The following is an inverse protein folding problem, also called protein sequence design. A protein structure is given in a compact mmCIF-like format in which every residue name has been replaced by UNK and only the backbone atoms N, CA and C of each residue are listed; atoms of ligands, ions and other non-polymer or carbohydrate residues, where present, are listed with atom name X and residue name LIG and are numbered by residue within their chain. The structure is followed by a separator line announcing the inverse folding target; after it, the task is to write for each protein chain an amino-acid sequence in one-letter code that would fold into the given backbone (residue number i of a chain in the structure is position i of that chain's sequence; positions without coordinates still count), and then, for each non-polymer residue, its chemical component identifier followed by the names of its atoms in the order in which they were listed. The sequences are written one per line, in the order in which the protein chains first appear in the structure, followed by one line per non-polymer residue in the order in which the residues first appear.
data_IF_556321111228
#
_entry.id   IF_556321111228
#
_cell.length_a   1.000
_cell.length_b   1.000
_cell.length_c   1.000
_cell.angle_alpha   90.00
_cell.angle_beta   90.00
_cell.angle_gamma   90.00
#
_symmetry.space_group_name_H-M   'P 1'
#
loop_
_entity.id
_entity.type
_entity.pdbx_description
1 polymer ?
#
# COMPACT_ATOMS: atom_id res chain seq x y z
N UNK A 1 7.80 -9.19 1.99
CA UNK A 1 8.58 -8.79 3.71
C UNK A 1 8.54 -9.73 4.60
N UNK A 2 7.48 -11.33 4.51
CA UNK A 2 8.21 -12.35 5.43
C UNK A 2 9.67 -12.95 5.31
N UNK A 3 10.41 -12.83 4.20
CA UNK A 3 11.59 -13.24 3.76
C UNK A 3 12.81 -12.22 4.19
N UNK A 4 12.21 -10.88 4.16
CA UNK A 4 12.82 -10.16 5.03
C UNK A 4 13.06 -9.67 6.57
N UNK A 5 12.54 -10.60 6.57
CA UNK A 5 12.16 -10.51 8.65
C UNK A 5 11.37 -9.77 8.83
N UNK A 6 10.03 -8.91 8.44
CA UNK A 6 9.61 -8.23 8.96
C UNK A 6 8.28 -8.74 9.42
N UNK A 7 8.10 -7.77 11.22
CA UNK A 7 7.34 -8.82 12.54
C UNK A 7 5.67 -8.63 11.91
N UNK A 8 5.48 -9.52 10.47
CA UNK A 8 4.41 -9.70 9.80
C UNK A 8 3.54 -10.34 11.48
N UNK A 9 2.23 -9.49 11.92
CA UNK A 9 1.61 -10.06 12.74
C UNK A 9 0.06 -10.63 12.20
N UNK A 10 -0.35 -9.77 10.95
CA UNK A 10 -1.14 -10.46 10.32
C UNK A 10 -1.42 -10.31 8.93
N UNK A 11 -2.18 -10.80 8.11
CA UNK A 11 -2.38 -10.37 6.66
C UNK A 11 -4.13 -10.45 6.90
N UNK A 12 -4.30 -9.37 6.22
CA UNK A 12 -6.08 -9.42 5.59
C UNK A 12 -5.68 -9.06 4.34
N UNK A 13 -7.04 -9.42 3.62
CA UNK A 13 -7.75 -9.92 2.08
C UNK A 13 -9.02 -9.34 2.04
N UNK A 14 -9.49 -8.30 1.21
CA UNK A 14 -10.70 -8.13 1.04
C UNK A 14 -11.36 -9.45 -0.11
N UNK A 15 -10.23 -10.28 -0.38
CA UNK A 15 -10.59 -11.37 -1.46
C UNK A 15 -10.02 -12.21 -1.57
N UNK A 16 -10.42 -13.57 -1.55
CA UNK A 16 -9.55 -15.31 -1.40
C UNK A 16 -8.22 -14.71 -2.55
N UNK A 17 -7.16 -14.86 -1.74
CA UNK A 17 -5.85 -14.73 -2.32
C UNK A 17 -4.90 -15.61 -1.65
N UNK A 18 -3.33 -15.65 -2.26
CA UNK A 18 -2.63 -16.50 -1.70
C UNK A 18 -2.16 -15.52 -0.77
N UNK A 19 -2.29 -14.50 -0.63
CA UNK A 19 -1.46 -13.77 0.42
C UNK A 19 -1.74 -14.50 1.63
N UNK A 20 -3.51 -15.25 1.88
CA UNK A 20 -3.70 -15.56 3.05
C UNK A 20 -3.26 -16.72 3.46
N UNK A 21 -3.32 -17.95 2.21
CA UNK A 21 -2.72 -18.88 2.59
C UNK A 21 -0.77 -19.24 2.97
N UNK A 22 -0.37 -17.89 2.20
CA UNK A 22 1.15 -18.02 2.74
C UNK A 22 1.60 -17.18 3.96
N UNK A 23 0.51 -16.75 4.75
CA UNK A 23 0.67 -16.15 5.90
C UNK A 23 0.05 -17.53 6.62
N UNK A 24 -1.13 -18.17 6.46
CA UNK A 24 -1.34 -19.26 7.03
C UNK A 24 -0.05 -20.50 7.29
N UNK A 25 0.68 -20.65 5.88
CA UNK A 25 2.03 -21.49 5.91
C UNK A 25 3.55 -21.36 6.83
N UNK A 26 3.17 -19.68 7.03
CA UNK A 26 4.03 -19.25 8.00
C UNK A 26 3.67 -18.95 9.67
N UNK A 27 2.48 -19.65 9.68
CA UNK A 27 1.60 -19.64 11.28
C UNK A 27 1.35 -17.96 12.04
N UNK A 28 1.00 -17.07 11.12
CA UNK A 28 1.21 -15.92 10.87
C UNK A 28 -0.36 -15.85 10.65
N UNK A 29 -1.46 -14.90 11.25
CA UNK A 29 -2.79 -14.99 11.43
C UNK A 29 -3.18 -14.09 9.93
N UNK A 30 -4.38 -15.03 9.56
CA UNK A 30 -4.74 -14.47 8.33
C UNK A 30 -6.27 -14.60 8.20
N UNK A 31 -6.79 -13.68 7.80
CA UNK A 31 -8.40 -13.02 8.07
C UNK A 31 -8.97 -12.42 6.62
N UNK A 32 -10.29 -12.89 6.23
CA UNK A 32 -10.34 -12.20 4.98
C UNK A 32 -11.64 -11.96 5.65
N UNK A 33 -11.81 -10.20 4.99
CA UNK A 33 -12.81 -9.52 4.97
C UNK A 33 -13.30 -9.35 4.08
N UNK A 34 -13.58 -10.37 3.25
CA UNK A 34 -14.70 -10.67 2.18
C UNK A 34 -15.46 -8.78 2.16
N UNK A 35 -15.45 -8.17 0.16
CA UNK A 35 -15.79 -7.18 -0.16
C UNK A 35 -16.54 -8.02 -1.06
N UNK A 36 -17.97 -8.32 -1.08
CA UNK A 36 -19.22 -9.14 -1.20
C UNK A 36 -19.81 -7.92 -2.76
N UNK A 37 -20.02 -6.88 -2.32
CA UNK A 37 -20.61 -5.51 -2.53
C UNK A 37 -19.48 -4.53 -3.84
N UNK A 38 -19.89 -4.51 -4.81
CA UNK A 38 -19.45 -3.48 -5.97
C UNK A 38 -19.75 -2.70 -6.39
N UNK A 39 -21.40 -2.42 -6.22
CA UNK A 39 -22.26 -1.44 -6.45
C UNK A 39 -21.87 -0.28 -6.04
N UNK A 40 -22.72 0.74 -6.01
CA UNK A 40 -22.45 2.63 -5.87
C UNK A 40 -23.90 2.48 -4.57
N UNK A 41 -24.30 1.23 -3.87
CA UNK A 41 -24.82 0.95 -2.16
C UNK A 41 -23.54 0.62 -1.46
N UNK A 42 -22.91 0.08 -1.70
CA UNK A 42 -21.18 -0.46 -1.22
C UNK A 42 -20.99 0.60 0.24
N UNK A 43 -21.40 -0.05 1.17
CA UNK A 43 -21.79 0.70 2.62
C UNK A 43 -19.41 0.91 3.29
N UNK A 44 -19.00 1.79 2.24
CA UNK A 44 -17.68 2.20 2.84
C UNK A 44 -17.05 2.18 4.33
N UNK A 45 -17.78 2.55 4.99
CA UNK A 45 -17.58 3.04 6.26
C UNK A 45 -17.98 1.84 7.52
N UNK A 46 -18.83 1.60 6.79
CA UNK A 46 -19.54 -0.44 7.81
C UNK A 46 -18.05 -1.21 7.04
N UNK A 47 -17.64 -1.35 6.10
CA UNK A 47 -16.54 -2.20 5.61
C UNK A 47 -15.41 -1.98 6.47
N UNK A 48 -15.13 -0.25 6.56
CA UNK A 48 -13.71 -0.27 6.60
C UNK A 48 -13.45 -0.01 8.37
N UNK A 49 -15.00 0.15 9.36
CA UNK A 49 -14.84 -0.28 10.55
C UNK A 49 -14.50 -1.80 11.44
N UNK A 50 -15.12 -2.67 10.20
CA UNK A 50 -14.61 -4.10 10.44
C UNK A 50 -13.29 -4.33 10.27
N UNK A 51 -12.68 -3.79 8.98
CA UNK A 51 -11.08 -4.04 9.02
C UNK A 51 -10.78 -3.17 10.36
N UNK A 52 -10.73 -2.18 10.33
CA UNK A 52 -10.24 -1.52 11.91
C UNK A 52 -10.66 -2.61 13.07
N UNK A 53 -11.46 -3.32 13.29
CA UNK A 53 -12.13 -3.71 14.29
C UNK A 53 -11.13 -5.07 14.14
N UNK A 54 -11.26 -5.19 13.44
CA UNK A 54 -9.76 -6.73 12.94
C UNK A 54 -8.44 -6.41 13.16
N UNK A 55 -7.88 -5.34 12.93
CA UNK A 55 -6.91 -4.91 13.10
C UNK A 55 -6.25 -4.46 14.91
N UNK A 56 -7.16 -3.95 15.64
CA UNK A 56 -7.32 -3.59 16.84
C UNK A 56 -7.53 -4.84 17.44
N UNK A 57 -8.28 -6.02 17.08
CA UNK A 57 -7.65 -7.01 17.96
C UNK A 57 -6.75 -7.79 18.21
N UNK A 58 -5.63 -7.73 16.50
CA UNK A 58 -4.34 -8.16 16.49
C UNK A 58 -3.67 -7.15 16.62
N UNK A 59 -3.81 -5.98 17.77
CA UNK A 59 -2.91 -4.76 18.24
C UNK A 59 -1.74 -4.33 17.06
N UNK A 60 -2.26 -4.22 15.98
CA UNK A 60 -1.57 -4.32 14.84
C UNK A 60 -0.72 -2.42 15.22
N UNK A 61 0.06 -2.14 14.87
CA UNK A 61 0.64 -0.52 15.22
C UNK A 61 0.84 0.13 13.92
N UNK A 62 1.00 -0.66 12.40
CA UNK A 62 1.67 0.09 11.34
C UNK A 62 0.61 -1.33 10.12
N UNK A 63 -0.06 -0.25 9.49
CA UNK A 63 -0.35 -1.16 7.93
C UNK A 63 0.20 -0.77 6.92
N UNK A 64 0.36 -1.77 6.08
CA UNK A 64 1.06 -2.01 4.92
C UNK A 64 -0.15 -2.45 4.06
N UNK A 65 -0.52 -1.60 2.92
CA UNK A 65 -1.19 -2.23 1.93
C UNK A 65 -0.45 -2.12 0.55
N UNK A 66 -0.84 -3.69 0.04
CA UNK A 66 0.05 -3.81 -0.74
C UNK A 66 -1.20 -4.77 -1.83
N UNK A 67 -1.85 -4.64 -2.58
CA UNK A 67 -2.58 -4.51 -3.73
C UNK A 67 -3.85 -4.66 -2.85
N UNK A 68 -4.22 -4.25 -1.65
CA UNK A 68 -5.19 -3.68 -1.27
C UNK A 68 -6.51 -2.82 -1.96
N UNK A 69 -7.67 -3.41 -2.82
CA UNK A 69 -7.91 -2.68 -4.10
C UNK A 69 -9.24 -2.39 -3.51
N UNK A 70 -10.22 -2.24 -1.90
CA UNK A 70 -10.75 -1.30 -1.71
C UNK A 70 -10.57 -0.28 -1.06
N UNK A 71 -11.06 0.85 -1.62
CA UNK A 71 -10.48 2.35 -0.99
C UNK A 71 -11.37 2.26 0.57
N UNK A 72 -10.70 2.83 1.62
CA UNK A 72 -11.25 2.90 2.73
C UNK A 72 -11.86 3.91 3.23
N UNK A 73 -12.65 4.22 4.00
CA UNK A 73 -13.38 5.07 4.70
C UNK A 73 -12.17 5.84 5.66
N UNK A 74 -12.70 7.05 6.56
CA UNK A 74 -12.64 7.96 7.28
C UNK A 74 -11.79 7.32 8.66
N UNK A 75 -12.31 5.97 9.06
CA UNK A 75 -11.92 5.30 10.21
C UNK A 75 -11.12 5.07 10.08
N UNK A 76 -10.30 4.35 9.46
CA UNK A 76 -9.12 3.73 8.80
C UNK A 76 -8.57 4.76 9.87
N UNK A 77 -7.91 5.92 8.86
CA UNK A 77 -6.99 7.22 9.49
C UNK A 77 -7.36 7.32 10.74
N UNK A 78 -8.32 7.74 11.01
CA UNK A 78 -8.36 7.76 12.40
C UNK A 78 -8.12 7.40 13.30
N UNK A 79 -8.04 5.70 13.24
CA UNK A 79 -7.60 4.89 13.75
C UNK A 79 -5.87 4.44 13.85
N UNK A 80 -5.51 4.38 12.75
CA UNK A 80 -3.95 4.77 12.23
C UNK A 80 -3.67 5.68 11.95
N UNK A 81 -3.60 7.05 12.50
CA UNK A 81 -3.00 8.18 11.84
C UNK A 81 -1.49 8.36 11.68
N UNK A 82 -1.34 8.89 10.63
CA UNK A 82 -0.17 8.42 9.68
C UNK A 82 0.88 7.23 9.62
N UNK A 83 -0.26 6.13 10.06
CA UNK A 83 0.32 4.64 9.94
C UNK A 83 0.08 3.68 9.21
N UNK A 84 -0.76 3.93 8.43
CA UNK A 84 -0.88 3.77 6.80
C UNK A 84 0.15 3.82 5.88
N UNK A 85 0.26 2.96 5.04
CA UNK A 85 1.41 2.95 4.04
C UNK A 85 1.20 2.20 3.12
N UNK A 86 0.83 3.16 1.76
CA UNK A 86 0.36 2.60 0.35
C UNK A 86 1.95 2.49 -0.15
N UNK A 87 1.51 1.33 -1.65
CA UNK A 87 2.75 1.90 -2.51
C UNK A 87 1.70 2.35 -3.80
N UNK A 88 2.05 2.99 -4.55
CA UNK A 88 1.74 3.25 -6.29
C UNK A 88 2.44 3.30 -6.82
N UNK A 89 2.40 2.72 -8.53
CA UNK A 89 3.38 2.23 -9.27
C UNK A 89 3.21 3.65 -10.06
N UNK A 90 3.55 4.75 -9.53
CA UNK A 90 3.68 6.10 -10.49
C UNK A 90 5.08 6.80 -9.49
N UNK A 91 5.52 8.16 -10.36
CA UNK A 91 5.90 8.86 -9.46
C UNK A 91 4.85 10.55 -8.79
N UNK A 92 4.18 9.85 -7.90
CA UNK A 92 3.47 11.06 -7.26
C UNK A 92 4.34 12.42 -6.92
N UNK A 93 3.29 13.34 -7.33
CA UNK A 93 2.08 13.56 -7.84
C UNK A 93 1.34 13.18 -9.30
N UNK A 94 2.50 12.31 -10.20
CA UNK A 94 1.86 12.24 -11.34
C UNK A 94 1.15 10.73 -11.40
N UNK A 95 0.31 10.92 -12.10
CA UNK A 95 -0.29 9.52 -12.37
C UNK A 95 -1.69 9.45 -11.53
N UNK A 96 -2.16 9.93 -10.44
CA UNK A 96 -2.53 9.07 -9.18
C UNK A 96 -3.71 8.50 -9.76
N UNK A 97 -4.43 7.41 -9.01
CA UNK A 97 -5.53 6.48 -9.23
C UNK A 97 -5.04 5.08 -9.81
N UNK A 98 -6.19 4.51 -10.10
CA UNK A 98 -5.74 2.63 -10.68
C UNK A 98 -5.13 2.54 -11.97
N UNK A 99 -5.56 3.68 -12.54
CA UNK A 99 -4.70 2.96 -14.08
C UNK A 99 -3.55 3.50 -14.07
N UNK A 100 -2.29 4.09 -13.24
CA UNK A 100 -1.68 4.69 -13.23
C UNK A 100 -0.19 4.17 -14.02
N UNK A 101 -0.49 3.38 -14.63
CA UNK A 101 1.09 2.63 -15.22
C UNK A 101 0.72 2.74 -16.86
N UNK A 102 -0.73 2.49 -17.04
CA UNK A 102 -1.33 2.94 -18.57
C UNK A 102 -1.61 4.46 -19.16
N UNK A 103 -1.76 5.17 -17.73
CA UNK A 103 -1.72 6.78 -18.00
C UNK A 103 -0.54 6.99 -18.40
N UNK A 104 0.20 6.79 -18.26
CA UNK A 104 2.02 7.10 -18.14
C UNK A 104 2.02 6.86 -19.15
N UNK A 105 1.78 5.57 -19.75
CA UNK A 105 2.46 5.26 -21.08
C UNK A 105 1.41 5.61 -22.59
N UNK A 106 0.10 5.88 -21.98
CA UNK A 106 -0.63 6.77 -22.85
C UNK A 106 -0.14 8.36 -22.76
N UNK A 107 0.43 9.05 -22.08
CA UNK A 107 0.81 10.51 -22.06
C UNK A 107 2.16 10.34 -22.69
N UNK A 108 2.90 8.89 -22.85
CA UNK A 108 4.24 9.70 -23.59
C UNK A 108 5.09 9.93 -22.72
N UNK A 109 5.54 9.42 -21.58
CA UNK A 109 6.72 10.25 -20.51
C UNK A 109 7.64 9.00 -20.38
N UNK A 110 8.85 9.64 -20.74
CA UNK A 110 9.98 8.69 -20.93
C UNK A 110 11.21 8.03 -19.50
N UNK A 111 9.86 8.16 -18.32
CA UNK A 111 10.68 8.34 -16.43
C UNK A 111 9.28 8.15 -16.00
N UNK A 112 8.83 7.01 -15.41
CA UNK A 112 8.05 7.11 -14.04
C UNK A 112 8.73 6.48 -12.99
N UNK A 113 7.81 5.61 -12.64
CA UNK A 113 8.77 4.78 -11.28
C UNK A 113 7.48 4.15 -10.05
N UNK A 114 7.88 3.85 -8.83
CA UNK A 114 6.81 4.04 -7.81
C UNK A 114 6.86 4.84 -6.91
N UNK A 115 6.20 4.97 -5.80
CA UNK A 115 6.62 6.06 -4.53
C UNK A 115 5.75 4.67 -3.21
N UNK A 116 6.49 5.19 -2.36
CA UNK A 116 5.54 4.61 -1.03
C UNK A 116 5.36 6.09 -0.14
N UNK A 117 3.79 5.66 0.20
CA UNK A 117 3.84 7.17 0.63
C UNK A 117 2.65 6.89 1.94
N UNK A 118 2.28 7.93 2.71
CA UNK A 118 1.43 7.23 3.55
C UNK A 118 0.26 7.74 3.43
N UNK A 119 -0.41 7.11 3.64
CA UNK A 119 -1.91 6.58 2.96
C UNK A 119 -2.82 7.86 3.69
N UNK A 120 -3.94 8.53 2.70
CA UNK A 120 -4.88 9.50 3.71
C UNK A 120 -6.30 9.51 3.07
N UNK A 121 -7.45 10.11 3.61
CA UNK A 121 -8.81 9.84 2.90
C UNK A 121 -9.06 9.91 1.47
N UNK A 122 -7.55 11.31 1.02
CA UNK A 122 -7.20 11.49 -0.58
C UNK A 122 -6.73 10.67 -1.10
N UNK A 123 -6.97 9.51 -2.13
CA UNK A 123 -6.30 8.83 -2.50
C UNK A 123 -5.07 9.03 -3.41
N UNK A 124 -3.65 8.59 -3.08
CA UNK A 124 -2.48 9.21 -3.63
C UNK A 124 -2.07 10.34 -3.42
N UNK A 125 -2.86 10.99 -2.29
CA UNK A 125 -2.32 12.51 -2.00
C UNK A 125 -1.25 12.58 -0.05
N UNK A 126 -0.84 11.64 -0.11
CA UNK A 126 -0.33 11.53 1.18
C UNK A 126 1.51 12.07 1.34
N UNK A 127 1.67 12.29 2.45
CA UNK A 127 3.30 12.44 2.27
C UNK A 127 4.03 10.98 1.62
N UNK A 128 5.19 11.87 0.90
CA UNK A 128 5.92 10.64 0.49
C UNK A 128 6.71 9.97 1.31
N UNK A 129 7.56 8.71 1.28
CA UNK A 129 8.16 8.21 2.20
C UNK A 129 9.33 7.80 1.05
N UNK A 130 9.30 7.63 -0.15
CA UNK A 130 10.39 6.78 -0.78
C UNK A 130 9.27 6.89 -2.04
N UNK A 131 10.80 7.39 -3.10
CA UNK A 131 10.22 7.06 -4.88
C UNK A 131 11.52 6.46 -5.48
N UNK A 132 11.31 5.92 -6.28
CA UNK A 132 12.47 5.35 -6.85
C UNK A 132 11.93 5.44 -8.57
N UNK A 133 13.06 6.05 -9.29
CA UNK A 133 12.63 5.98 -11.04
C UNK A 133 12.51 5.03 -11.90
N UNK A 134 12.41 4.48 -13.04
CA UNK A 134 12.53 3.57 -14.18
C UNK A 134 12.30 3.94 -15.19
N UNK A 135 12.91 4.09 -16.09
CA UNK A 135 12.71 4.12 -17.64
C UNK A 135 11.53 3.92 -18.30
N UNK A 136 10.67 4.23 -19.02
CA UNK A 136 9.65 3.73 -20.14
C UNK A 136 10.82 3.82 -21.27
N UNK A 137 10.57 2.19 -21.93
CA UNK A 137 11.11 1.83 -23.29
C UNK A 137 10.08 1.94 -23.86
N UNK A 138 11.06 1.92 -25.83
CA UNK A 138 10.22 2.29 -26.71
C UNK A 138 9.39 1.15 -27.02
N UNK A 139 9.49 -0.24 -26.39
CA UNK A 139 8.62 -1.30 -26.90
C UNK A 139 8.16 -1.67 -25.69
N UNK A 140 7.47 -0.90 -24.44
CA UNK A 140 7.46 -1.59 -23.71
C UNK A 140 5.27 -1.35 -23.63
N UNK A 141 4.49 -1.96 -22.94
CA UNK A 141 3.36 -2.32 -22.85
C UNK A 141 3.37 -2.35 -21.37
N UNK A 142 1.81 -1.82 -20.85
CA UNK A 142 1.22 -2.00 -19.59
C UNK A 142 1.86 -3.47 -18.79
N UNK A 143 1.78 -4.72 -19.20
CA UNK A 143 2.63 -5.33 -18.16
C UNK A 143 3.86 -5.29 -18.36
N UNK A 144 4.72 -4.93 -19.13
CA UNK A 144 5.99 -5.15 -18.84
C UNK A 144 6.76 -4.03 -18.15
N UNK A 145 5.80 -2.68 -18.08
CA UNK A 145 6.66 -1.61 -17.20
C UNK A 145 5.67 -1.62 -16.28
N UNK A 146 4.72 -2.40 -15.85
CA UNK A 146 4.35 -3.00 -14.68
C UNK A 146 5.06 -3.98 -13.64
N UNK A 147 5.34 -4.95 -14.73
CA UNK A 147 6.28 -5.74 -14.02
C UNK A 147 7.88 -5.41 -13.56
N UNK A 148 8.49 -4.55 -14.29
CA UNK A 148 9.87 -3.56 -14.22
C UNK A 148 9.42 -2.44 -12.80
N UNK A 149 8.35 -1.90 -12.85
CA UNK A 149 7.62 -1.06 -11.36
C UNK A 149 7.40 -2.13 -9.98
N UNK A 150 6.99 -3.20 -10.24
CA UNK A 150 6.94 -3.87 -9.43
C UNK A 150 8.12 -4.54 -8.56
N UNK A 151 9.07 -4.42 -10.01
CA UNK A 151 10.20 -5.34 -9.15
C UNK A 151 11.07 -4.27 -8.34
N UNK A 152 11.04 -2.87 -8.38
CA UNK A 152 11.50 -1.75 -7.50
C UNK A 152 10.74 -1.79 -6.47
N UNK A 153 9.53 -1.57 -6.94
CA UNK A 153 8.66 -1.58 -5.77
C UNK A 153 8.37 -2.64 -4.36
N UNK A 154 8.53 -3.98 -4.35
CA UNK A 154 9.24 -5.19 -3.86
C UNK A 154 9.92 -4.77 -3.10
N UNK A 155 11.32 -4.24 -3.53
CA UNK A 155 12.46 -3.75 -2.86
C UNK A 155 12.08 -2.36 -1.68
N UNK A 156 11.98 -1.51 -2.91
CA UNK A 156 11.68 -0.02 -2.27
C UNK A 156 10.46 -0.33 -0.78
N UNK A 157 9.94 -0.81 -0.66
CA UNK A 157 8.56 -0.93 0.27
C UNK A 157 9.00 -1.38 1.45
N UNK A 158 9.92 -2.60 1.34
CA UNK A 158 10.40 -3.66 2.17
C UNK A 158 11.66 -2.59 3.14
N UNK A 159 11.98 -1.95 2.15
CA UNK A 159 13.18 -1.13 2.52
C UNK A 159 12.88 -0.02 3.80
N UNK A 160 11.77 0.70 2.87
CA UNK A 160 10.64 1.67 4.13
C UNK A 160 10.34 1.18 5.21
N UNK A 161 9.92 0.12 5.29
CA UNK A 161 9.26 -0.50 6.20
C UNK A 161 10.17 -0.28 7.03
N UNK A 162 11.14 -0.83 6.62
CA UNK A 162 12.64 -2.17 7.69
C UNK A 162 12.81 -0.64 8.57
N UNK A 163 13.10 0.45 7.83
CA UNK A 163 13.40 2.13 8.14
C UNK A 163 12.28 2.75 8.98
N UNK A 164 10.76 2.63 9.22
CA UNK A 164 10.18 3.26 9.49
C UNK A 164 9.72 2.13 11.15
N UNK A 165 10.20 0.81 10.99
CA UNK A 165 10.78 0.45 12.37
C UNK A 165 11.86 0.52 13.02
N UNK A 166 12.80 0.25 12.10
CA UNK A 166 13.78 1.21 13.32
C UNK A 166 14.07 2.55 13.76
N UNK A 167 13.46 3.38 13.21
CA UNK A 167 12.88 4.50 13.99
C UNK A 167 12.13 4.78 14.80
N UNK A 168 11.19 4.24 14.75
CA UNK A 168 9.94 3.63 16.01
C UNK A 168 8.57 4.62 15.04
N UNK A 169 9.03 5.17 14.23
CA UNK A 169 8.04 6.55 13.95
C UNK A 169 7.84 6.60 12.28
N UNK A 170 6.41 6.40 11.60
CA UNK A 170 6.47 6.82 10.33
C UNK A 170 7.29 8.16 9.98
N UNK A 171 6.83 9.29 10.03
CA UNK A 171 6.97 10.40 9.74
C UNK A 171 7.41 11.30 11.00
N UNK A 172 8.66 11.81 10.73
CA UNK A 172 9.50 12.86 11.75
C UNK A 172 8.52 14.09 12.49
N UNK A 173 8.32 14.02 13.47
CA UNK A 173 7.58 15.09 14.30
C UNK A 173 8.59 16.35 13.54
N UNK A 174 7.92 17.74 13.71
CA UNK A 174 8.75 19.17 13.24
C UNK A 174 10.19 19.38 14.42
N UNK A 175 9.56 18.81 15.59
CA UNK A 175 10.95 18.82 16.67
C UNK A 175 12.17 17.88 16.21
N UNK A 176 11.97 16.96 15.37
CA UNK A 176 12.90 15.48 15.60
C UNK A 176 14.05 16.15 14.09
N UNK A 177 13.67 17.05 13.71
CA UNK A 177 14.74 17.22 12.18
C UNK A 177 15.58 18.25 12.99
N UNK A 178 16.64 18.33 14.14
CA UNK A 178 17.34 19.34 14.74
C UNK A 178 18.51 18.68 14.68
#
# INVERSE_FOLDING_TARGET
MFDAGLPVALVVSDRPCRGLDLASDRGTAAELIERTDFSSSFDRDEYTHGVVSVLGRHKIDVVAMAGFGTVLGQSMFDAFPQRVINTHPALLPAFPGWHAVRDALAYGVKVTGCTIHVATPVVDDGPILAQEATPVEPDDDESSLHERIKHIERRLYVETLQDILRRGFVLASPDQEE
#
